data_IF_885606757836
#
_entry.id   IF_885606757836
#
_cell.length_a   1.000
_cell.length_b   1.000
_cell.length_c   1.000
_cell.angle_alpha   90.00
_cell.angle_beta   90.00
_cell.angle_gamma   90.00
#
_symmetry.space_group_name_H-M   'P 1'
#
loop_
_entity.id
_entity.type
_entity.pdbx_description
1 polymer ?
#
# COMPACT_ATOMS: atom_id res chain seq x y z
N UNK A 1 26.86 -19.81 -38.49
CA UNK A 1 26.01 -18.23 -38.49
C UNK A 1 25.16 -18.56 -37.49
N UNK A 2 25.26 -17.99 -36.68
CA UNK A 2 24.61 -17.96 -34.73
C UNK A 2 23.58 -16.93 -34.98
N UNK A 3 22.15 -17.42 -34.66
CA UNK A 3 21.32 -16.40 -34.51
C UNK A 3 21.31 -16.06 -33.07
N UNK A 4 21.77 -14.75 -33.28
CA UNK A 4 21.77 -13.60 -31.86
C UNK A 4 20.28 -13.57 -32.01
N UNK A 5 19.07 -14.10 -31.39
CA UNK A 5 18.01 -13.46 -31.05
C UNK A 5 17.89 -12.10 -29.97
N UNK A 6 17.61 -11.19 -30.66
CA UNK A 6 17.66 -9.78 -29.95
C UNK A 6 16.55 -9.55 -28.43
N UNK A 7 17.44 -9.16 -27.38
CA UNK A 7 16.95 -8.90 -26.50
C UNK A 7 14.84 -7.90 -26.92
N UNK A 8 13.44 -9.01 -26.09
CA UNK A 8 12.77 -8.36 -26.52
C UNK A 8 12.45 -6.94 -25.59
N UNK A 9 12.10 -6.54 -26.74
CA UNK A 9 11.82 -4.36 -26.03
C UNK A 9 10.78 -4.61 -25.14
N UNK A 10 10.23 -5.62 -24.13
CA UNK A 10 9.13 -5.03 -23.52
C UNK A 10 9.74 -4.41 -21.89
N UNK A 11 11.08 -5.28 -21.70
CA UNK A 11 11.84 -4.89 -20.25
C UNK A 11 13.00 -4.91 -20.40
N UNK A 12 13.37 -3.01 -20.58
CA UNK A 12 14.88 -2.58 -20.58
C UNK A 12 15.67 -2.34 -19.74
N UNK A 13 15.32 -2.92 -17.67
CA UNK A 13 16.06 -3.07 -17.37
C UNK A 13 15.88 -4.17 -16.32
N UNK A 14 17.25 -4.83 -17.11
CA UNK A 14 17.92 -6.47 -16.68
C UNK A 14 17.75 -6.02 -15.18
N UNK A 15 17.52 -7.23 -14.45
CA UNK A 15 17.59 -6.64 -12.89
C UNK A 15 19.41 -7.13 -12.79
N UNK A 16 20.27 -6.02 -11.84
CA UNK A 16 21.57 -6.08 -11.43
C UNK A 16 21.80 -6.74 -10.13
N UNK A 17 22.26 -7.73 -9.56
CA UNK A 17 23.30 -8.22 -10.83
C UNK A 17 22.66 -9.20 -12.03
N UNK A 18 23.37 -9.49 -13.03
CA UNK A 18 22.92 -10.57 -13.79
C UNK A 18 22.51 -11.72 -13.61
N UNK A 19 21.04 -11.95 -13.99
CA UNK A 19 20.57 -13.21 -13.26
C UNK A 19 21.25 -14.30 -14.44
N UNK A 20 22.21 -15.52 -13.19
CA UNK A 20 22.88 -16.60 -14.01
C UNK A 20 22.24 -17.17 -15.01
N UNK A 21 22.75 -17.64 -16.42
CA UNK A 21 22.75 -18.74 -17.27
C UNK A 21 21.77 -19.16 -16.47
N UNK A 22 20.34 -19.68 -17.20
CA UNK A 22 19.31 -20.91 -16.87
C UNK A 22 20.17 -22.08 -16.44
N UNK A 23 21.44 -22.62 -17.71
CA UNK A 23 22.08 -23.52 -17.78
C UNK A 23 22.73 -23.51 -15.82
N UNK A 24 23.05 -22.60 -15.02
CA UNK A 24 23.35 -22.57 -13.97
C UNK A 24 22.26 -22.40 -12.85
N UNK A 25 21.43 -22.13 -13.22
CA UNK A 25 20.21 -22.35 -12.23
C UNK A 25 19.90 -23.58 -11.96
N UNK A 26 20.73 -23.47 -10.36
CA UNK A 26 20.18 -25.19 -9.86
C UNK A 26 18.88 -25.49 -10.20
N UNK A 27 18.62 -26.85 -11.04
CA UNK A 27 17.02 -27.24 -11.42
C UNK A 27 16.50 -27.98 -9.95
N UNK A 28 16.98 -27.77 -8.73
CA UNK A 28 16.53 -27.85 -7.50
C UNK A 28 15.16 -27.31 -7.26
N UNK A 29 14.85 -26.33 -7.22
CA UNK A 29 13.28 -25.71 -7.08
C UNK A 29 12.09 -26.04 -7.49
N UNK A 30 12.33 -27.02 -9.20
CA UNK A 30 11.18 -27.63 -10.18
C UNK A 30 11.45 -28.63 -9.28
N UNK A 31 11.98 -29.55 -8.72
CA UNK A 31 12.12 -30.78 -8.50
C UNK A 31 11.21 -30.90 -7.07
N UNK A 32 11.45 -29.59 -6.06
CA UNK A 32 10.99 -30.10 -4.62
C UNK A 32 9.30 -29.44 -5.06
N UNK A 33 9.01 -28.03 -6.31
CA UNK A 33 7.57 -28.31 -6.36
C UNK A 33 6.83 -29.22 -6.74
N UNK A 34 7.72 -29.73 -7.51
CA UNK A 34 7.23 -31.41 -8.11
C UNK A 34 6.29 -32.45 -6.80
N UNK A 35 7.52 -32.68 -6.28
CA UNK A 35 7.14 -33.49 -5.02
C UNK A 35 6.21 -32.80 -4.10
N UNK A 36 6.62 -31.56 -3.97
CA UNK A 36 5.56 -30.97 -2.76
C UNK A 36 4.29 -30.71 -3.61
N UNK A 37 4.24 -30.76 -4.85
CA UNK A 37 2.49 -30.98 -5.39
C UNK A 37 1.85 -31.79 -5.59
N UNK A 38 2.60 -33.45 -6.11
CA UNK A 38 2.28 -34.79 -6.12
C UNK A 38 2.12 -34.88 -4.32
N UNK A 39 3.21 -35.38 -3.65
CA UNK A 39 2.36 -35.11 -2.23
C UNK A 39 1.44 -34.41 -1.84
N UNK A 40 0.89 -33.35 -1.50
CA UNK A 40 0.42 -32.95 -1.24
C UNK A 40 -0.83 -32.83 -1.85
N UNK A 41 -1.33 -33.24 -3.33
CA UNK A 41 -2.12 -33.79 -4.38
C UNK A 41 -2.83 -35.29 -3.08
N UNK A 42 -1.64 -36.13 -3.38
CA UNK A 42 -1.88 -37.09 -2.66
C UNK A 42 -2.58 -37.71 -1.50
N UNK A 43 -1.76 -36.72 -0.38
CA UNK A 43 -2.63 -36.24 0.80
C UNK A 43 -3.58 -35.75 1.03
N UNK A 44 -4.60 -35.03 -0.14
CA UNK A 44 -5.51 -34.52 -0.08
C UNK A 44 -6.39 -35.79 -0.46
N UNK A 45 -6.02 -36.06 -1.75
CA UNK A 45 -6.79 -37.69 -2.30
C UNK A 45 -7.07 -38.42 -1.02
N UNK A 46 -6.28 -38.65 0.19
CA UNK A 46 -6.73 -39.97 1.47
C UNK A 46 -7.10 -38.73 2.29
N UNK A 47 -6.79 -37.58 2.89
CA UNK A 47 -8.09 -36.62 3.26
C UNK A 47 -9.26 -36.78 2.72
N UNK A 48 -9.91 -36.57 1.39
CA UNK A 48 -10.95 -36.64 0.96
C UNK A 48 -11.79 -38.21 1.03
N UNK A 49 -10.82 -39.33 0.83
CA UNK A 49 -11.14 -40.50 0.97
C UNK A 49 -11.59 -40.45 2.57
N UNK A 50 -10.60 -40.53 3.41
CA UNK A 50 -11.18 -40.63 4.60
C UNK A 50 -12.28 -39.85 4.54
N UNK A 51 -12.43 -38.87 5.01
CA UNK A 51 -13.91 -37.86 4.90
C UNK A 51 -15.23 -38.28 4.66
N UNK A 52 -14.82 -38.89 3.44
CA UNK A 52 -16.46 -39.31 2.60
C UNK A 52 -16.84 -40.50 2.48
N UNK A 53 -15.54 -41.59 2.77
CA UNK A 53 -15.78 -43.15 3.17
C UNK A 53 -16.63 -43.36 4.49
N UNK A 54 -17.81 -44.17 4.67
CA UNK A 54 -18.52 -44.80 5.37
C UNK A 54 -17.05 -45.52 6.33
N UNK A 55 -18.36 -45.65 7.25
CA UNK A 55 -17.39 -46.70 8.76
C UNK A 55 -17.25 -47.79 8.57
N UNK A 56 -18.15 -48.50 7.53
CA UNK A 56 -17.89 -50.18 7.49
C UNK A 56 -16.16 -50.42 6.59
N UNK A 57 -16.46 -48.95 5.56
CA UNK A 57 -15.24 -49.77 5.01
C UNK A 57 -13.95 -49.24 5.20
N UNK A 58 -14.08 -48.06 6.22
CA UNK A 58 -12.75 -48.04 6.58
C UNK A 58 -11.66 -48.89 7.96
N UNK A 59 -12.83 -49.90 8.91
CA UNK A 59 -12.92 -50.89 9.47
C UNK A 59 -12.54 -51.57 9.03
N UNK A 60 -13.04 -52.13 7.70
CA UNK A 60 -12.84 -53.23 6.94
C UNK A 60 -11.19 -53.06 6.33
N UNK A 61 -10.63 -51.86 6.32
CA UNK A 61 -9.36 -51.60 6.04
C UNK A 61 -8.26 -51.70 7.30
N UNK A 62 -8.74 -52.23 8.30
CA UNK A 62 -8.56 -52.84 9.11
C UNK A 62 -7.89 -51.46 10.33
N UNK A 63 -8.92 -50.01 9.95
CA UNK A 63 -8.34 -49.15 10.87
C UNK A 63 -9.06 -48.87 11.99
N UNK A 64 -9.59 -49.20 12.86
CA UNK A 64 -9.77 -49.17 14.18
C UNK A 64 -9.94 -48.17 15.39
N UNK A 65 -8.57 -47.45 15.24
CA UNK A 65 -8.92 -45.50 15.50
C UNK A 65 -8.83 -44.60 14.47
N UNK A 66 -9.17 -43.88 14.86
CA UNK A 66 -9.47 -42.65 13.71
C UNK A 66 -10.25 -41.50 14.11
N UNK A 67 -8.93 -40.15 14.26
CA UNK A 67 -10.28 -39.15 15.14
C UNK A 67 -11.21 -38.85 14.61
N UNK A 68 -12.17 -38.02 15.44
CA UNK A 68 -13.59 -37.58 15.13
C UNK A 68 -13.52 -37.50 13.75
N UNK A 69 -15.04 -37.47 12.80
CA UNK A 69 -15.13 -36.91 11.85
C UNK A 69 -15.21 -35.50 11.26
N UNK A 70 -15.57 -34.83 12.60
CA UNK A 70 -16.12 -32.83 12.42
C UNK A 70 -14.78 -32.46 12.19
N UNK A 71 -12.76 -33.08 12.52
CA UNK A 71 -12.09 -32.49 12.01
C UNK A 71 -12.13 -32.46 10.32
N UNK A 72 -12.62 -33.21 9.58
CA UNK A 72 -13.05 -32.79 8.00
C UNK A 72 -13.75 -31.54 7.74
N UNK A 73 -14.92 -30.78 8.66
CA UNK A 73 -14.88 -29.32 8.56
C UNK A 73 -14.26 -28.56 9.15
N UNK A 74 -13.77 -28.76 10.08
CA UNK A 74 -12.81 -27.65 11.48
C UNK A 74 -11.36 -27.43 10.25
N UNK A 75 -11.17 -28.81 10.00
CA UNK A 75 -9.58 -27.91 9.29
C UNK A 75 -10.22 -27.09 7.75
N UNK A 76 -10.45 -27.45 6.90
CA UNK A 76 -11.11 -26.13 5.93
C UNK A 76 -11.50 -25.07 6.43
N UNK A 77 -12.41 -25.14 7.37
CA UNK A 77 -12.80 -23.90 8.09
C UNK A 77 -12.16 -22.90 8.91
N UNK A 78 -11.27 -23.50 9.46
CA UNK A 78 -9.97 -23.08 10.34
C UNK A 78 -9.17 -22.35 9.10
N UNK A 79 -8.76 -23.02 8.19
CA UNK A 79 -7.64 -22.53 7.34
C UNK A 79 -7.98 -21.33 6.35
N UNK A 80 -9.79 -21.10 6.07
CA UNK A 80 -10.31 -20.49 5.56
C UNK A 80 -10.09 -18.77 6.71
N UNK A 81 -10.41 -19.04 7.93
CA UNK A 81 -10.13 -17.92 9.23
C UNK A 81 -8.58 -17.45 9.02
N UNK A 82 -7.27 -18.38 9.04
CA UNK A 82 -6.43 -18.38 9.01
C UNK A 82 -5.78 -17.20 8.11
N UNK A 83 -6.21 -17.87 6.84
CA UNK A 83 -6.06 -17.07 5.03
C UNK A 83 -6.41 -15.37 6.05
N UNK A 84 -7.97 -15.46 6.07
CA UNK A 84 -8.13 -14.08 6.27
C UNK A 84 -7.61 -13.17 7.22
N UNK A 85 -7.88 -13.77 8.72
CA UNK A 85 -6.64 -13.58 9.69
C UNK A 85 -5.24 -12.88 9.13
N UNK A 86 -4.64 -13.54 8.73
CA UNK A 86 -3.65 -12.72 7.38
C UNK A 86 -3.39 -11.78 6.58
N UNK A 87 -4.52 -11.71 6.40
CA UNK A 87 -4.76 -10.44 5.40
C UNK A 87 -5.43 -9.17 6.05
N UNK A 88 -6.29 -9.69 7.25
CA UNK A 88 -6.58 -8.43 8.36
C UNK A 88 -5.05 -8.20 8.97
N UNK A 89 -4.24 -9.16 9.44
CA UNK A 89 -3.67 -8.31 9.84
C UNK A 89 -2.23 -7.52 9.44
N UNK A 90 -2.28 -8.19 7.93
CA UNK A 90 -0.92 -7.22 6.65
C UNK A 90 -1.79 -5.99 7.12
N UNK A 91 -3.12 -5.71 6.51
CA UNK A 91 -3.90 -4.29 6.36
C UNK A 91 -3.38 -3.53 7.58
N UNK A 92 -3.88 -4.33 8.50
CA UNK A 92 -3.17 -3.53 9.91
C UNK A 92 -2.26 -3.19 10.17
N UNK A 93 -1.07 -4.15 9.65
CA UNK A 93 0.63 -3.59 9.77
C UNK A 93 0.86 -2.46 8.63
N UNK A 94 -0.19 -2.45 7.35
CA UNK A 94 0.00 -1.84 6.23
C UNK A 94 -0.90 -0.42 6.71
N UNK A 95 -1.65 -0.13 7.52
CA UNK A 95 -2.00 0.88 8.25
C UNK A 95 -1.53 1.28 8.95
N UNK A 96 -0.68 1.01 10.19
CA UNK A 96 0.33 1.11 10.73
C UNK A 96 1.45 1.64 10.49
N UNK A 97 1.77 1.18 9.82
CA UNK A 97 3.46 1.63 8.90
C UNK A 97 2.85 2.85 7.92
N UNK A 98 1.46 3.83 7.56
CA UNK A 98 1.41 4.42 6.77
C UNK A 98 1.53 5.52 7.51
N UNK A 99 1.95 6.97 7.19
CA UNK A 99 1.57 8.17 7.74
C UNK A 99 0.47 8.45 7.58
N UNK A 100 0.07 9.17 8.84
CA UNK A 100 -1.50 9.61 9.22
C UNK A 100 -1.65 10.51 7.21
N UNK A 101 -3.08 10.40 7.08
CA UNK A 101 -3.17 10.85 5.62
C UNK A 101 -3.50 12.46 5.48
N UNK A 102 -2.75 12.85 6.50
CA UNK A 102 -3.32 14.59 6.46
C UNK A 102 -1.86 15.45 6.28
N UNK A 103 -0.24 13.95 6.39
CA UNK A 103 0.75 14.14 6.09
C UNK A 103 1.31 14.30 4.59
N UNK A 104 2.09 15.31 3.99
CA UNK A 104 2.56 15.27 2.90
C UNK A 104 3.45 14.40 2.66
N UNK A 105 4.03 13.49 3.22
CA UNK A 105 4.84 12.28 3.39
C UNK A 105 3.72 11.12 2.69
N UNK A 106 2.68 11.22 2.67
CA UNK A 106 1.91 10.41 2.38
C UNK A 106 1.71 10.07 0.42
N UNK A 107 2.32 11.15 -0.02
CA UNK A 107 2.75 11.44 -1.64
C UNK A 107 4.20 11.44 -1.78
N UNK A 108 4.98 12.47 -0.61
CA UNK A 108 6.39 12.19 -1.22
C UNK A 108 7.18 11.31 -1.09
N UNK A 109 6.66 10.66 -0.67
CA UNK A 109 7.37 9.12 0.25
C UNK A 109 8.63 9.54 1.48
N UNK A 110 9.08 8.49 2.06
CA UNK A 110 10.02 8.54 3.35
C UNK A 110 11.00 9.32 2.91
N UNK A 111 11.90 9.37 2.21
CA UNK A 111 12.87 10.18 1.57
C UNK A 111 12.89 11.42 1.51
N UNK A 112 11.87 12.04 1.02
CA UNK A 112 12.15 13.26 0.80
C UNK A 112 11.44 14.01 2.19
N UNK A 113 10.44 13.31 3.20
CA UNK A 113 10.16 13.62 4.40
C UNK A 113 11.75 13.48 5.48
N UNK A 114 11.82 12.72 5.50
CA UNK A 114 13.04 12.27 6.09
C UNK A 114 14.15 13.57 5.85
N UNK A 115 14.55 13.94 4.76
CA UNK A 115 15.08 14.88 4.60
C UNK A 115 14.57 16.62 4.81
N UNK A 116 13.77 16.38 4.76
CA UNK A 116 12.93 17.85 5.34
C UNK A 116 12.98 18.22 6.97
N UNK A 117 12.96 16.92 7.60
CA UNK A 117 12.68 16.39 9.17
C UNK A 117 14.64 16.53 9.62
N UNK A 118 15.36 16.17 8.71
CA UNK A 118 16.79 16.32 9.32
C UNK A 118 17.33 17.46 9.15
N UNK A 119 16.39 18.16 8.10
CA UNK A 119 17.10 19.97 8.00
C UNK A 119 17.10 20.90 8.61
N UNK A 120 15.78 20.60 9.04
CA UNK A 120 14.75 21.49 10.52
C UNK A 120 14.47 22.72 9.32
N UNK A 121 14.69 22.55 8.03
CA UNK A 121 14.39 23.59 6.93
C UNK A 121 13.89 23.29 5.69
N UNK A 122 13.54 23.44 4.67
CA UNK A 122 13.15 23.34 3.12
C UNK A 122 14.40 22.27 2.80
N UNK A 123 14.24 21.05 2.99
CA UNK A 123 15.64 20.42 1.68
C UNK A 123 15.67 20.67 0.46
N UNK A 124 15.40 21.50 -0.42
CA UNK A 124 15.17 22.19 -1.43
C UNK A 124 15.81 23.51 -1.18
N UNK A 125 16.01 23.50 -0.25
CA UNK A 125 16.79 25.14 0.24
C UNK A 125 18.58 24.82 0.07
N UNK A 126 18.98 23.99 0.70
CA UNK A 126 20.35 23.09 0.76
C UNK A 126 20.59 22.73 -0.78
N UNK A 127 19.46 22.44 -1.86
CA UNK A 127 19.68 22.04 -2.93
C UNK A 127 19.87 23.21 -3.65
N UNK A 128 19.63 24.23 -3.62
CA UNK A 128 19.41 25.88 -4.44
C UNK A 128 20.67 26.38 -4.39
N UNK A 129 21.59 25.82 -2.99
CA UNK A 129 23.26 26.58 -3.56
C UNK A 129 23.95 26.49 -4.68
N UNK A 130 24.54 27.50 -5.12
CA UNK A 130 25.16 27.54 -6.27
C UNK A 130 26.55 26.59 -5.86
N UNK A 131 26.57 25.40 -6.78
CA UNK A 131 27.58 24.73 -6.67
C UNK A 131 27.50 23.17 -5.77
N UNK A 132 26.23 23.12 -5.18
CA UNK A 132 25.66 22.05 -4.12
C UNK A 132 25.09 20.83 -5.68
N UNK A 133 25.86 19.19 -5.40
CA UNK A 133 24.93 18.76 -6.46
C UNK A 133 23.71 17.88 -5.69
N UNK A 134 22.59 17.79 -6.42
CA UNK A 134 21.31 17.84 -4.95
C UNK A 134 21.39 16.07 -5.04
N UNK A 135 20.97 15.44 -4.02
CA UNK A 135 20.12 14.23 -4.18
C UNK A 135 19.10 14.49 -4.70
N UNK A 136 18.89 13.19 -5.05
CA UNK A 136 17.49 13.22 -5.61
C UNK A 136 16.44 12.71 -4.84
N UNK A 137 15.57 14.05 -5.07
CA UNK A 137 14.27 14.35 -4.29
C UNK A 137 12.86 14.41 -4.71
N UNK A 138 11.87 14.45 -4.47
CA UNK A 138 10.53 14.52 -5.77
C UNK A 138 10.01 15.88 -4.58
N UNK A 139 9.92 16.66 -5.36
CA UNK A 139 9.55 18.41 -5.81
C UNK A 139 8.63 18.22 -5.30
N UNK A 140 7.63 18.81 -4.35
CA UNK A 140 5.94 18.16 -4.44
C UNK A 140 5.04 19.41 -5.09
N UNK A 141 4.48 19.21 -6.30
CA UNK A 141 3.52 19.84 -7.04
C UNK A 141 3.24 21.32 -7.12
N UNK A 142 2.81 21.21 -5.30
CA UNK A 142 2.38 22.75 -4.60
C UNK A 142 3.67 23.59 -4.83
N UNK A 143 4.69 23.65 -4.45
CA UNK A 143 5.79 24.07 -4.51
C UNK A 143 6.02 24.75 -5.88
N UNK A 144 6.24 23.61 -6.93
CA UNK A 144 6.13 24.06 -8.30
C UNK A 144 5.77 24.74 -9.04
N UNK A 145 4.17 25.08 -8.66
CA UNK A 145 2.82 25.36 -9.10
C UNK A 145 2.91 26.69 -8.57
N UNK A 146 3.36 27.07 -7.31
CA UNK A 146 3.41 28.24 -6.69
C UNK A 146 4.89 28.93 -7.47
N UNK A 147 5.80 28.33 -7.52
CA UNK A 147 6.84 29.26 -8.37
C UNK A 147 6.88 29.44 -9.43
N UNK A 148 6.29 28.34 -10.39
CA UNK A 148 6.07 28.40 -11.65
C UNK A 148 4.66 29.62 -12.04
N UNK A 149 4.09 29.76 -11.39
CA UNK A 149 2.92 30.58 -11.68
C UNK A 149 2.53 31.74 -10.46
N UNK A 150 3.14 32.32 -9.45
CA UNK A 150 3.38 33.33 -8.50
C UNK A 150 3.30 34.58 -9.22
N UNK A 151 3.77 34.50 -10.35
CA UNK A 151 3.75 35.65 -11.07
C UNK A 151 2.28 36.19 -12.14
N UNK A 152 1.08 35.45 -12.35
CA UNK A 152 -0.32 35.66 -12.68
C UNK A 152 -1.49 36.18 -11.77
N UNK A 153 -0.80 35.97 -10.49
CA UNK A 153 -2.04 36.36 -9.49
C UNK A 153 -1.95 37.84 -9.64
N UNK A 154 -0.77 38.76 -9.53
CA UNK A 154 -0.98 40.22 -9.42
C UNK A 154 -1.42 40.70 -10.21
N UNK A 155 -1.53 40.33 -11.73
CA UNK A 155 -2.11 41.13 -12.90
C UNK A 155 -3.74 41.13 -12.52
N UNK A 156 -4.00 40.29 -12.21
CA UNK A 156 -5.83 40.28 -12.14
C UNK A 156 -6.42 40.66 -11.22
N UNK A 157 -5.57 41.03 -9.80
CA UNK A 157 -6.39 41.99 -8.58
C UNK A 157 -6.26 43.11 -9.06
N UNK A 158 -5.62 43.51 -9.78
CA UNK A 158 -5.51 44.84 -10.69
C UNK A 158 -6.93 45.84 -11.57
N UNK A 159 -7.43 44.47 -11.52
CA UNK A 159 -8.93 44.82 -12.32
C UNK A 159 -10.20 44.69 -12.26
N UNK A 160 -10.03 44.45 -10.59
CA UNK A 160 -11.75 44.22 -10.42
C UNK A 160 -12.06 45.78 -9.61
N UNK A 161 -12.32 46.53 -10.37
CA UNK A 161 -13.53 47.64 -9.99
C UNK A 161 -14.84 46.70 -8.77
N UNK A 162 -14.06 47.69 -7.62
CA UNK A 162 -14.94 46.62 -6.75
C UNK A 162 -16.38 47.58 -6.67
N UNK A 163 -17.65 46.60 -6.56
CA UNK A 163 -19.09 46.68 -7.17
C UNK A 163 -19.58 47.90 -6.17
N UNK A 164 -19.69 48.65 -6.39
CA UNK A 164 -20.46 49.67 -5.46
C UNK A 164 -22.26 49.37 -4.53
N UNK A 165 -21.91 49.32 -3.44
CA UNK A 165 -22.76 48.82 -2.69
C UNK A 165 -23.27 50.27 -2.17
N UNK A 166 -25.08 49.77 -2.08
CA UNK A 166 -25.61 51.25 -1.99
C UNK A 166 -25.70 51.03 -0.16
N UNK A 167 -25.18 52.74 0.10
CA UNK A 167 -25.16 52.71 1.57
C UNK A 167 -26.60 52.82 2.08
N UNK A 168 -26.88 51.68 2.87
CA UNK A 168 -27.98 51.11 3.76
C UNK A 168 -27.49 51.88 5.38
N UNK A 169 -28.75 53.03 5.61
CA UNK A 169 -28.80 53.35 6.97
C UNK A 169 -29.50 52.38 8.00
N UNK A 170 -28.68 52.12 9.18
CA UNK A 170 -29.07 51.02 10.00
C UNK A 170 -29.98 51.90 10.73
N UNK A 171 -31.16 51.59 11.01
CA UNK A 171 -31.79 52.07 12.04
C UNK A 171 -31.41 51.55 13.75
N UNK A 172 -31.12 52.81 14.82
CA UNK A 172 -30.53 51.83 16.09
C UNK A 172 -31.60 52.15 17.06
N UNK A 173 -31.92 50.85 17.43
CA UNK A 173 -33.25 50.61 17.83
C UNK A 173 -34.10 48.98 18.00
N UNK A 174 -33.79 48.34 19.29
CA UNK A 174 -34.58 47.69 20.31
C UNK A 174 -33.47 46.65 20.65
N UNK A 175 -33.52 47.56 22.37
CA UNK A 175 -33.38 46.57 24.00
C UNK A 175 -34.34 45.84 23.69
N UNK A 176 -33.85 44.96 24.13
CA UNK A 176 -34.99 43.35 25.18
C UNK A 176 -33.20 43.04 26.02
N UNK A 177 -32.67 43.02 27.02
CA UNK A 177 -33.74 42.60 28.40
C UNK A 177 -34.09 41.66 28.54
N UNK A 178 -32.87 40.71 29.53
CA UNK A 178 -33.32 39.71 30.33
C UNK A 178 -32.08 40.00 31.75
N UNK A 179 -32.57 40.00 33.05
CA UNK A 179 -32.37 39.81 34.26
C UNK A 179 -32.34 38.49 34.66
N UNK A 180 -31.15 37.88 35.66
CA UNK A 180 -31.18 37.04 36.25
C UNK A 180 -31.85 35.75 36.08
N UNK A 181 -31.56 34.71 37.48
CA UNK A 181 -30.23 34.92 38.45
C UNK A 181 -29.48 33.55 38.67
N UNK A 182 -28.49 33.98 39.48
CA UNK A 182 -27.61 32.49 40.29
C UNK A 182 -28.58 31.49 41.06
N UNK A 183 -27.81 30.31 40.63
CA UNK A 183 -27.75 29.57 42.16
C UNK A 183 -26.48 28.57 41.77
#
# INVERSE_FOLDING_TARGET
>A
MDGANPTSPVNPLAPYPPLLPTEIRSRAPEFYGFVAWTSTCLLFCFFLLWALLPDDYISWLGVTWYPSREWTLLLPAYSIILVLLTYFTYFALAFADTPGFADICTITGAFSCAAADRAGSSPYAAAAQPGAIPLMYDVPIGLVNRVMYSGRSTRSRARAVPPEYPHYDRPEDASCGASGPQR
#
